data_IF_825804364391
#
_entry.id   IF_825804364391
#
_cell.length_a   1.000
_cell.length_b   1.000
_cell.length_c   1.000
_cell.angle_alpha   90.00
_cell.angle_beta   90.00
_cell.angle_gamma   90.00
#
_symmetry.space_group_name_H-M   'P 1'
#
loop_
_entity.id
_entity.type
_entity.pdbx_description
1 polymer ?
#
# COMPACT_ATOMS: atom_id res chain seq x y z
N UNK A 1 13.93 -18.54 -13.76
CA UNK A 1 14.69 -17.92 -12.63
C UNK A 1 14.14 -17.25 -12.20
N UNK A 2 13.70 -17.59 -10.99
CA UNK A 2 13.60 -16.50 -9.67
C UNK A 2 14.14 -15.59 -9.04
N UNK A 3 13.64 -14.28 -9.17
CA UNK A 3 14.45 -13.26 -8.75
C UNK A 3 15.26 -13.13 -7.41
N UNK A 4 16.25 -12.47 -6.88
CA UNK A 4 16.74 -12.47 -5.80
C UNK A 4 16.03 -12.00 -4.65
N UNK A 5 15.17 -11.18 -5.13
CA UNK A 5 14.40 -10.49 -3.98
C UNK A 5 13.36 -11.35 -3.12
N UNK A 6 13.42 -12.33 -3.63
CA UNK A 6 12.47 -13.35 -2.77
C UNK A 6 12.26 -13.76 -1.45
N UNK A 7 13.10 -13.50 -0.53
CA UNK A 7 13.27 -13.76 0.46
C UNK A 7 13.82 -13.59 2.00
N UNK A 8 13.06 -11.79 1.52
CA UNK A 8 12.86 -11.15 3.13
C UNK A 8 11.58 -11.59 3.53
N UNK A 9 11.02 -12.50 4.55
CA UNK A 9 9.82 -12.47 5.27
C UNK A 9 9.69 -10.84 5.59
N UNK A 10 8.39 -10.30 4.90
CA UNK A 10 8.43 -8.79 5.16
C UNK A 10 8.00 -8.43 7.00
N UNK A 11 7.45 -9.70 7.35
CA UNK A 11 7.64 -9.62 9.03
C UNK A 11 9.19 -8.94 9.57
N UNK A 12 10.28 -8.69 9.11
CA UNK A 12 11.51 -9.02 9.69
C UNK A 12 11.83 -7.06 9.43
N UNK A 13 10.45 -6.65 8.74
CA UNK A 13 10.82 -4.87 8.06
C UNK A 13 10.31 -4.44 9.22
N UNK A 14 9.53 -5.32 10.25
CA UNK A 14 8.72 -4.52 11.81
C UNK A 14 9.37 -3.85 12.55
N UNK A 15 9.74 -2.85 12.82
CA UNK A 15 10.43 -1.81 13.46
C UNK A 15 10.45 -2.41 15.10
N UNK A 16 9.06 -2.63 15.25
CA UNK A 16 8.77 -2.59 17.37
C UNK A 16 9.24 -4.25 16.87
N UNK A 17 9.44 -4.34 18.39
CA UNK A 17 10.46 -5.91 18.52
C UNK A 17 9.38 -6.59 18.83
N UNK A 18 8.22 -6.09 19.77
CA UNK A 18 6.60 -7.42 19.94
C UNK A 18 6.34 -7.28 19.24
N UNK A 19 5.61 -6.79 18.23
CA UNK A 19 5.23 -6.56 17.02
C UNK A 19 5.68 -8.06 16.40
N UNK A 20 7.25 -7.66 15.95
CA UNK A 20 7.51 -8.57 15.13
C UNK A 20 7.92 -10.14 15.84
N UNK A 21 7.94 -9.83 16.79
CA UNK A 21 8.01 -11.73 17.80
C UNK A 21 6.64 -11.99 17.81
N UNK A 22 5.55 -11.09 17.74
CA UNK A 22 4.84 -11.79 17.78
C UNK A 22 3.78 -11.96 16.26
N UNK A 23 4.36 -11.53 15.53
CA UNK A 23 4.03 -12.16 14.09
C UNK A 23 5.22 -13.51 13.60
N UNK A 24 6.01 -13.59 14.13
CA UNK A 24 7.38 -14.61 14.01
C UNK A 24 6.71 -15.80 14.64
N UNK A 25 5.69 -15.79 15.85
CA UNK A 25 4.67 -16.75 16.23
C UNK A 25 3.57 -17.34 15.13
N UNK A 26 3.44 -16.56 14.57
CA UNK A 26 2.23 -16.58 13.84
C UNK A 26 2.58 -18.23 13.03
N UNK A 27 1.34 -18.61 12.61
CA UNK A 27 1.58 -20.19 11.50
C UNK A 27 1.65 -19.19 10.25
N UNK A 28 2.58 -19.07 9.26
CA UNK A 28 2.63 -18.55 7.84
C UNK A 28 1.25 -19.19 7.32
N UNK A 29 0.42 -18.32 6.69
CA UNK A 29 -0.54 -18.43 6.07
C UNK A 29 -0.46 -18.08 4.27
N UNK A 30 -0.66 -18.99 3.34
CA UNK A 30 -0.19 -18.58 1.94
C UNK A 30 -1.33 -17.26 1.82
N UNK A 31 -0.89 -16.25 0.82
CA UNK A 31 -2.21 -15.31 0.20
C UNK A 31 -3.19 -15.93 -0.15
N UNK A 32 -4.66 -16.07 0.27
CA UNK A 32 -6.02 -16.08 -0.58
C UNK A 32 -6.00 -15.58 -2.09
N UNK A 33 -6.20 -15.67 -3.56
CA UNK A 33 -6.05 -15.03 -4.11
C UNK A 33 -7.76 -14.25 -4.49
N UNK A 34 -7.42 -12.71 -4.71
CA UNK A 34 -8.80 -11.96 -4.19
C UNK A 34 -9.91 -12.14 -5.41
N UNK A 35 -9.43 -13.39 -6.34
CA UNK A 35 -10.50 -13.45 -7.42
C UNK A 35 -11.19 -15.04 -6.42
N UNK A 36 -10.93 -15.58 -5.61
CA UNK A 36 -11.49 -16.58 -4.87
C UNK A 36 -12.70 -16.23 -3.81
N UNK A 37 -11.88 -14.52 -3.54
CA UNK A 37 -12.69 -14.24 -2.18
C UNK A 37 -14.27 -13.50 -2.64
N UNK A 38 -14.00 -12.83 -4.29
CA UNK A 38 -14.81 -12.39 -4.62
C UNK A 38 -14.88 -12.72 -6.35
N UNK A 39 -15.41 -13.94 -6.42
CA UNK A 39 -15.70 -14.17 -7.79
C UNK A 39 -16.49 -13.98 -8.90
N UNK A 40 -17.23 -12.89 -8.70
CA UNK A 40 -18.04 -11.99 -9.32
C UNK A 40 -17.77 -10.21 -9.51
N UNK A 41 -16.45 -10.47 -9.37
CA UNK A 41 -15.89 -8.92 -9.22
C UNK A 41 -15.35 -8.47 -10.65
N UNK A 42 -14.81 -7.24 -11.41
CA UNK A 42 -14.01 -7.06 -12.15
C UNK A 42 -12.46 -7.45 -11.84
N UNK A 43 -12.00 -8.58 -13.07
CA UNK A 43 -10.64 -9.36 -13.20
C UNK A 43 -9.49 -7.57 -12.64
N UNK A 44 -9.83 -6.75 -13.72
CA UNK A 44 -8.78 -5.54 -13.47
C UNK A 44 -9.10 -4.99 -11.99
N UNK A 45 -10.00 -4.57 -11.32
CA UNK A 45 -10.39 -4.19 -10.15
C UNK A 45 -9.64 -5.28 -8.97
N UNK A 46 -9.95 -6.23 -9.02
CA UNK A 46 -9.10 -7.49 -8.04
C UNK A 46 -7.65 -6.90 -8.30
N UNK A 47 -7.19 -7.36 -9.43
CA UNK A 47 -5.59 -6.57 -9.93
C UNK A 47 -5.62 -5.40 -8.82
N UNK A 48 -6.06 -4.51 -9.18
CA UNK A 48 -5.56 -3.26 -8.86
C UNK A 48 -5.52 -3.31 -7.21
N UNK A 49 -6.66 -4.24 -6.56
CA UNK A 49 -6.36 -4.11 -5.18
C UNK A 49 -5.33 -4.92 -4.50
N UNK A 50 -5.05 -6.46 -5.35
CA UNK A 50 -3.96 -7.04 -4.82
C UNK A 50 -2.30 -6.08 -4.97
N UNK A 51 -2.41 -4.86 -5.61
CA UNK A 51 -1.27 -4.05 -5.32
C UNK A 51 -1.76 -2.94 -4.45
N UNK A 52 -2.85 -2.58 -3.84
CA UNK A 52 -3.00 -1.53 -2.92
C UNK A 52 -2.77 -1.97 -1.62
N UNK A 53 -2.86 -3.63 -1.18
CA UNK A 53 -3.15 -4.54 -0.06
C UNK A 53 -1.97 -4.82 -0.41
N UNK A 54 -0.65 -4.59 -0.54
CA UNK A 54 0.72 -5.22 0.23
C UNK A 54 0.96 -5.02 1.45
N UNK A 55 1.71 -5.79 2.49
CA UNK A 55 1.69 -6.06 3.59
C UNK A 55 2.87 -4.73 3.85
N UNK A 56 3.95 -4.72 3.15
CA UNK A 56 5.16 -3.76 3.49
C UNK A 56 4.33 -2.42 2.46
N UNK A 57 4.55 -1.15 3.26
CA UNK A 57 4.00 0.23 2.62
C UNK A 57 4.88 0.69 1.19
N UNK A 58 5.98 0.16 0.69
CA UNK A 58 7.13 -0.18 -0.44
C UNK A 58 6.39 -0.75 -1.35
N UNK A 59 5.41 -1.48 -0.72
CA UNK A 59 5.35 -2.44 -2.17
C UNK A 59 3.58 -2.20 -2.99
N UNK A 60 3.39 -1.33 -2.28
CA UNK A 60 1.85 -0.68 -2.27
C UNK A 60 1.92 0.59 -3.58
N UNK A 61 0.97 0.60 -4.54
CA UNK A 61 0.62 1.35 -5.23
C UNK A 61 0.41 2.90 -5.12
N UNK A 62 1.54 4.06 -5.21
CA UNK A 62 1.35 5.76 -4.80
C UNK A 62 -0.53 5.25 -5.52
N UNK A 63 -0.82 6.53 -5.20
CA UNK A 63 -2.34 7.49 -5.80
C UNK A 63 -2.50 7.23 -6.94
N UNK A 64 -1.14 8.68 -7.32
CA UNK A 64 -0.79 7.97 -9.01
C UNK A 64 -0.78 7.32 -10.08
N UNK A 65 0.58 6.32 -9.17
CA UNK A 65 0.44 4.74 -10.23
C UNK A 65 -0.92 4.15 -10.23
N UNK A 66 -1.91 4.01 -9.21
CA UNK A 66 -3.09 3.40 -9.31
C UNK A 66 -3.87 4.18 -9.87
N UNK A 67 -4.10 5.86 -9.94
CA UNK A 67 -5.18 6.07 -11.13
C UNK A 67 -5.10 5.56 -12.68
N UNK A 68 -2.96 5.58 -12.71
CA UNK A 68 -3.27 4.72 -14.16
C UNK A 68 -3.18 3.73 -14.23
N UNK A 69 -3.95 2.69 -13.53
CA UNK A 69 -3.95 1.54 -13.85
C UNK A 69 -5.16 1.09 -14.69
N UNK A 70 -5.21 0.29 -15.32
CA UNK A 70 -6.04 -0.32 -16.43
C UNK A 70 -7.59 -0.53 -16.26
N UNK A 71 -7.63 -0.78 -15.15
CA UNK A 71 -9.39 -0.19 -14.03
C UNK A 71 -10.09 0.79 -14.66
N UNK A 72 -8.92 2.22 -14.13
CA UNK A 72 -9.78 3.69 -14.55
C UNK A 72 -9.49 4.13 -16.03
N UNK A 73 -9.40 2.85 -17.19
CA UNK A 73 -9.24 3.17 -17.98
C UNK A 73 -10.39 4.58 -18.91
N UNK A 74 -9.88 5.14 -19.50
CA UNK A 74 -11.46 6.23 -19.89
C UNK A 74 -12.05 7.28 -19.27
N UNK A 75 -11.58 6.68 -17.23
CA UNK A 75 -11.89 7.84 -16.30
C UNK A 75 -10.59 8.46 -16.22
N UNK A 76 -9.40 7.91 -16.17
CA UNK A 76 -8.44 8.80 -15.59
C UNK A 76 -7.81 10.38 -16.70
N UNK A 77 -7.48 11.08 -16.28
CA UNK A 77 -7.22 12.34 -16.79
C UNK A 77 -6.29 13.34 -16.06
N UNK A 78 -5.35 13.39 -16.66
CA UNK A 78 -4.09 14.19 -16.24
C UNK A 78 -4.30 15.69 -16.10
N UNK A 79 -4.90 16.06 -17.14
CA UNK A 79 -5.76 17.66 -16.59
C UNK A 79 -6.79 18.07 -15.55
N UNK A 80 -7.49 16.75 -14.77
CA UNK A 80 -8.23 16.85 -13.88
C UNK A 80 -7.49 16.37 -12.58
N UNK A 81 -6.56 15.74 -12.72
CA UNK A 81 -5.98 15.26 -11.38
C UNK A 81 -4.50 15.88 -11.14
N UNK A 82 -4.83 17.43 -10.63
CA UNK A 82 -3.40 17.64 -10.57
C UNK A 82 -2.67 17.46 -9.60
N UNK A 83 -1.59 17.25 -9.92
CA UNK A 83 -0.56 16.64 -8.73
C UNK A 83 -0.10 18.88 -8.06
N UNK A 84 0.10 18.08 -6.68
CA UNK A 84 0.80 19.62 -5.45
C UNK A 84 2.05 19.26 -5.22
N UNK A 85 2.67 20.66 -4.96
CA UNK A 85 3.60 20.18 -4.43
C UNK A 85 4.15 19.73 -2.81
N UNK A 86 5.01 19.25 -2.42
CA UNK A 86 5.04 18.35 -1.25
C UNK A 86 4.79 19.46 -0.68
N UNK A 87 3.91 19.45 1.01
CA UNK A 87 4.25 20.30 1.61
C UNK A 87 5.03 20.65 2.44
N UNK A 88 5.82 21.73 3.25
CA UNK A 88 6.99 21.49 3.64
C UNK A 88 6.33 21.37 4.82
N UNK A 89 7.32 20.90 5.78
CA UNK A 89 7.48 20.12 7.14
C UNK A 89 7.21 21.11 7.99
N UNK A 90 7.88 22.22 8.11
CA UNK A 90 7.32 24.05 8.37
C UNK A 90 6.15 24.02 8.54
N UNK A 91 5.45 23.50 7.87
CA UNK A 91 3.52 24.06 8.08
C UNK A 91 2.79 23.12 8.98
N UNK A 92 3.61 22.10 8.79
CA UNK A 92 3.23 21.21 10.69
C UNK A 92 3.50 21.53 11.79
N UNK A 93 4.50 22.49 12.15
CA UNK A 93 4.92 22.66 13.39
C UNK A 93 3.78 23.09 14.53
N UNK A 94 2.40 23.32 13.72
CA UNK A 94 1.50 23.87 14.47
C UNK A 94 0.46 22.29 15.56
N UNK A 95 1.73 21.22 15.02
CA UNK A 95 1.00 19.87 15.67
C UNK A 95 1.64 19.96 16.38
N UNK A 96 3.16 20.36 17.41
CA UNK A 96 4.05 20.45 17.53
C UNK A 96 4.00 21.72 19.11
N UNK A 97 2.73 22.47 18.71
CA UNK A 97 2.90 23.06 19.67
C UNK A 97 1.31 22.75 20.93
N UNK A 98 1.67 22.68 22.27
CA UNK A 98 1.18 22.87 23.37
C UNK A 98 -0.12 23.96 22.74
N UNK A 99 -1.16 23.67 22.24
CA UNK A 99 -2.34 24.69 22.23
C UNK A 99 -2.99 25.07 23.86
N UNK A 100 -2.92 25.81 24.79
CA UNK A 100 -3.35 26.00 26.36
C UNK A 100 -4.78 26.43 25.89
N UNK A 101 -5.21 25.71 26.79
CA UNK A 101 -6.65 25.98 27.25
C UNK A 101 -7.51 27.67 27.26
#
# INVERSE_FOLDING_TARGET
>A
MLNPTELIDPKCKVRNEKARRYLSSMRKKDPVPFSQKFPSADPLALKLLEKLLAFDPKDRLTAEEALRDPYFKGLAGVEREPSYQPIRKVEFDFEHKRMSK
#
